data_IF_867514579763
#
_entry.id   IF_867514579763
#
_cell.length_a   1.000
_cell.length_b   1.000
_cell.length_c   1.000
_cell.angle_alpha   90.00
_cell.angle_beta   90.00
_cell.angle_gamma   90.00
#
_symmetry.space_group_name_H-M   'P 1'
#
loop_
_entity.id
_entity.type
_entity.pdbx_description
1 polymer ?
#
# COMPACT_ATOMS: atom_id res chain seq x y z
N UNK A 1 42.53 -33.43 0.60
CA UNK A 1 42.18 -33.36 1.73
C UNK A 1 40.63 -31.91 1.67
N UNK A 2 39.41 -32.59 2.12
CA UNK A 2 38.20 -33.14 2.40
C UNK A 2 37.49 -31.85 2.36
N UNK A 3 36.18 -32.00 1.68
CA UNK A 3 34.81 -31.56 1.58
C UNK A 3 34.42 -31.35 2.51
N UNK A 4 33.51 -29.49 3.44
CA UNK A 4 32.49 -29.53 3.56
C UNK A 4 31.87 -28.54 3.10
N UNK A 5 31.02 -28.47 1.66
CA UNK A 5 30.02 -27.98 1.44
C UNK A 5 29.36 -27.48 2.57
N UNK A 6 28.83 -26.22 2.43
CA UNK A 6 28.05 -26.07 3.45
C UNK A 6 26.20 -25.17 2.67
N UNK A 7 25.44 -26.70 2.40
CA UNK A 7 24.19 -26.62 1.93
C UNK A 7 23.37 -25.62 2.70
N UNK A 8 23.33 -24.51 2.39
CA UNK A 8 21.89 -23.54 2.66
C UNK A 8 20.99 -24.24 2.49
N UNK A 9 20.76 -25.39 3.91
CA UNK A 9 19.30 -25.77 4.11
C UNK A 9 18.38 -24.79 3.88
N UNK A 10 17.57 -24.98 2.58
CA UNK A 10 16.21 -24.26 2.39
C UNK A 10 15.34 -24.82 3.81
N UNK A 11 15.04 -23.63 4.94
CA UNK A 11 14.21 -24.01 5.35
C UNK A 11 13.19 -24.36 5.00
N UNK A 12 12.18 -25.67 5.93
CA UNK A 12 11.02 -26.08 5.24
C UNK A 12 9.94 -24.53 5.49
N UNK A 13 8.90 -24.59 4.80
CA UNK A 13 7.39 -23.56 4.76
C UNK A 13 7.28 -23.97 6.20
N UNK A 14 7.43 -23.33 7.15
CA UNK A 14 6.81 -22.80 8.80
C UNK A 14 5.73 -22.22 8.23
N UNK A 15 4.74 -22.33 8.10
CA UNK A 15 3.28 -22.12 8.14
C UNK A 15 3.51 -20.54 9.24
N UNK A 16 3.72 -19.38 8.61
CA UNK A 16 3.96 -18.22 9.60
C UNK A 16 2.47 -18.01 9.70
N UNK A 17 2.34 -17.93 11.15
CA UNK A 17 0.68 -18.05 11.75
C UNK A 17 0.35 -16.89 11.30
N UNK A 18 -0.88 -17.52 11.62
CA UNK A 18 -2.15 -16.27 11.05
C UNK A 18 -2.31 -14.71 11.52
N UNK A 19 -1.49 -13.93 10.73
CA UNK A 19 -1.87 -12.73 10.93
C UNK A 19 -3.00 -12.26 9.52
N UNK A 20 -4.21 -11.28 10.00
CA UNK A 20 -4.62 -10.87 9.50
C UNK A 20 -4.13 -9.53 8.80
N UNK A 21 -3.98 -9.43 7.82
CA UNK A 21 -3.50 -8.41 6.80
C UNK A 21 -4.47 -7.47 6.60
N UNK A 22 -4.48 -6.25 6.64
CA UNK A 22 -5.58 -5.21 5.48
C UNK A 22 -6.15 -6.29 4.10
N UNK A 23 -7.31 -5.39 3.76
CA UNK A 23 -7.66 -5.77 2.01
C UNK A 23 -7.06 -5.01 1.44
N UNK A 24 -6.54 -3.71 1.68
CA UNK A 24 -5.49 -3.46 1.22
C UNK A 24 -4.69 -2.82 1.59
N UNK A 25 -3.20 -2.49 0.70
CA UNK A 25 -2.30 -1.55 1.55
C UNK A 25 -2.28 -0.16 1.66
N UNK A 26 -2.17 0.21 3.01
CA UNK A 26 -2.24 1.56 2.96
C UNK A 26 -1.29 2.31 2.34
N UNK A 27 -1.05 3.15 1.46
CA UNK A 27 -0.95 3.79 0.25
C UNK A 27 0.05 5.21 1.05
N UNK A 28 1.28 5.30 1.85
CA UNK A 28 2.17 6.31 1.82
C UNK A 28 2.99 7.13 1.22
N UNK A 29 2.21 8.20 0.98
CA UNK A 29 3.03 9.05 -0.37
C UNK A 29 3.90 10.43 0.70
N UNK A 30 5.13 10.33 0.77
CA UNK A 30 5.79 11.20 1.24
C UNK A 30 6.59 12.46 -0.05
N UNK A 31 5.94 13.42 0.66
CA UNK A 31 5.67 14.60 0.10
C UNK A 31 7.13 15.75 0.33
N UNK A 32 8.00 16.58 -0.54
CA UNK A 32 7.98 18.22 0.12
C UNK A 32 7.45 18.95 0.25
N UNK A 33 7.00 20.00 0.97
CA UNK A 33 5.90 21.16 0.65
C UNK A 33 5.94 21.69 -0.40
N UNK A 34 6.91 22.27 -0.92
CA UNK A 34 7.32 22.78 -2.45
C UNK A 34 7.11 22.06 -3.49
N UNK A 35 6.73 20.81 -3.65
CA UNK A 35 6.44 20.02 -4.58
C UNK A 35 5.18 19.53 -4.72
N UNK A 36 4.32 19.69 -5.91
CA UNK A 36 3.10 19.25 -6.37
C UNK A 36 3.06 17.67 -6.58
N UNK A 37 4.19 17.30 -7.12
CA UNK A 37 4.12 15.50 -7.84
C UNK A 37 3.38 15.02 -7.29
N UNK A 38 3.22 14.57 -5.81
CA UNK A 38 2.37 14.33 -4.91
C UNK A 38 0.96 14.03 -5.52
N UNK A 39 0.34 15.97 -4.79
CA UNK A 39 -0.76 16.35 -5.30
C UNK A 39 -1.38 15.33 -6.99
N UNK A 40 -0.91 16.00 -8.08
CA UNK A 40 -1.04 15.82 -9.47
C UNK A 40 -1.15 14.35 -9.38
N UNK A 41 -0.11 13.41 -9.68
CA UNK A 41 -0.46 11.75 -9.12
C UNK A 41 -1.59 11.36 -8.67
N UNK A 42 -1.78 11.78 -7.44
CA UNK A 42 -3.38 11.33 -7.04
C UNK A 42 -4.57 12.07 -7.97
N UNK A 43 -4.10 13.24 -8.25
CA UNK A 43 -5.73 13.30 -8.99
C UNK A 43 -5.78 12.67 -10.51
N UNK A 44 -4.46 12.76 -10.67
CA UNK A 44 -4.25 11.72 -12.04
C UNK A 44 -4.40 10.39 -11.91
N UNK A 45 -4.96 9.63 -11.17
CA UNK A 45 -5.46 8.60 -10.74
C UNK A 45 -6.07 8.32 -9.68
N UNK A 46 -7.27 8.89 -9.44
CA UNK A 46 -8.31 9.20 -8.38
C UNK A 46 -9.22 8.30 -9.34
N UNK A 47 -9.66 8.25 -10.14
CA UNK A 47 -10.41 7.05 -10.79
C UNK A 47 -10.30 5.84 -10.04
N UNK A 48 -8.89 5.30 -10.70
CA UNK A 48 -8.37 4.15 -10.51
C UNK A 48 -8.16 3.57 -9.17
N UNK A 49 -7.82 4.81 -8.05
CA UNK A 49 -8.01 4.42 -6.37
C UNK A 49 -9.19 4.57 -6.10
N UNK A 50 -10.25 5.22 -6.80
CA UNK A 50 -11.66 4.75 -6.65
C UNK A 50 -12.02 3.42 -6.96
N UNK A 51 -11.87 2.71 -8.17
CA UNK A 51 -12.03 2.20 -8.50
C UNK A 51 -11.58 0.49 -7.84
N UNK A 52 -10.19 0.73 -7.54
CA UNK A 52 -9.36 -0.18 -6.60
C UNK A 52 -10.38 -0.33 -4.93
N UNK A 53 -10.28 0.62 -4.98
CA UNK A 53 -11.55 0.34 -3.25
C UNK A 53 -10.98 1.05 -2.41
N UNK A 54 -9.89 2.23 -2.58
CA UNK A 54 -8.97 3.31 -1.80
C UNK A 54 -10.88 4.16 -1.01
N UNK A 55 -10.73 4.49 0.36
CA UNK A 55 -11.85 4.79 0.70
C UNK A 55 -11.90 6.47 0.77
N UNK A 56 -10.96 6.31 1.51
CA UNK A 56 -9.88 7.67 2.69
C UNK A 56 -9.13 8.47 1.99
N UNK A 57 -8.71 9.61 1.73
CA UNK A 57 -7.44 10.78 2.17
C UNK A 57 -7.07 11.08 3.10
N UNK A 58 -6.00 10.33 3.36
CA UNK A 58 -5.25 11.41 5.23
C UNK A 58 -4.21 12.14 5.07
N UNK A 59 -4.63 13.40 5.22
CA UNK A 59 -3.14 14.67 4.79
C UNK A 59 -3.06 14.90 6.73
N UNK A 60 -1.81 16.06 6.30
CA UNK A 60 -1.95 16.65 7.67
C UNK A 60 -1.51 17.56 8.06
N UNK A 61 -3.43 17.59 8.41
CA UNK A 61 -3.92 18.63 8.62
C UNK A 61 -4.57 18.67 9.81
N UNK A 62 -5.14 19.19 11.05
CA UNK A 62 -5.73 18.77 12.21
C UNK A 62 -6.80 17.90 11.73
N UNK A 63 -6.74 17.10 13.03
CA UNK A 63 -8.21 16.24 13.00
C UNK A 63 -9.21 16.59 13.88
N UNK A 64 -9.86 16.63 12.86
CA UNK A 64 -11.82 17.50 12.63
C UNK A 64 -11.90 18.26 11.58
N UNK A 65 -10.52 18.64 11.12
CA UNK A 65 -10.89 20.12 9.88
C UNK A 65 -11.37 19.09 8.70
N UNK A 66 -12.51 19.92 7.84
CA UNK A 66 -13.26 19.61 7.11
C UNK A 66 -12.78 20.06 5.79
N UNK A 67 -12.89 19.02 4.64
CA UNK A 67 -12.59 19.41 3.21
C UNK A 67 -12.72 20.50 2.80
N UNK A 68 -14.03 21.01 3.48
CA UNK A 68 -14.50 22.54 3.12
C UNK A 68 -14.01 23.24 3.63
N UNK A 69 -13.66 23.59 4.46
CA UNK A 69 -12.85 24.19 5.66
C UNK A 69 -12.02 24.55 5.15
N UNK A 70 -10.84 23.97 4.91
CA UNK A 70 -9.11 23.17 3.98
C UNK A 70 -9.52 24.01 2.52
N UNK A 71 -10.78 24.23 1.72
CA UNK A 71 -10.58 24.59 0.41
C UNK A 71 -10.70 26.41 0.91
N UNK A 72 -11.64 26.19 1.68
CA UNK A 72 -11.91 28.14 2.26
C UNK A 72 -10.79 28.93 2.29
N UNK A 73 -10.36 28.07 3.47
CA UNK A 73 -8.95 28.68 3.78
C UNK A 73 -7.87 28.99 2.74
N UNK A 74 -7.63 28.10 2.01
CA UNK A 74 -6.44 28.06 0.68
C UNK A 74 -7.39 29.27 -0.37
N UNK A 75 -8.45 29.14 -0.36
CA UNK A 75 -9.13 30.16 -1.02
C UNK A 75 -8.61 31.46 -0.72
N UNK A 76 -9.38 31.84 0.43
CA UNK A 76 -8.71 33.21 0.74
C UNK A 76 -6.96 33.80 1.01
N UNK A 77 -5.92 32.66 0.88
CA UNK A 77 -4.89 32.69 1.12
C UNK A 77 -4.55 32.89 -0.64
N UNK A 78 -4.77 32.30 -1.52
CA UNK A 78 -4.57 32.91 -3.17
C UNK A 78 -4.46 34.02 -3.35
N UNK A 79 -5.33 34.97 -2.76
CA UNK A 79 -5.58 36.65 -3.65
C UNK A 79 -4.29 37.14 -3.24
N UNK A 80 -3.77 36.93 -1.64
CA UNK A 80 -2.83 37.71 -1.12
C UNK A 80 -1.84 37.83 -1.71
N UNK A 81 -1.51 36.16 -2.08
CA UNK A 81 -0.04 35.75 -2.51
C UNK A 81 -0.30 36.29 -4.21
N UNK A 82 -1.03 36.14 -4.61
CA UNK A 82 -1.39 37.03 -5.78
C UNK A 82 -1.15 38.61 -6.21
N UNK A 83 -1.67 38.93 -5.41
CA UNK A 83 -1.09 40.87 -4.92
C UNK A 83 0.01 40.98 -4.80
N UNK A 84 0.88 40.20 -3.69
CA UNK A 84 2.17 40.05 -3.43
C UNK A 84 3.22 39.83 -4.83
N UNK A 85 3.01 39.08 -5.57
CA UNK A 85 3.37 38.82 -6.61
C UNK A 85 3.63 39.95 -7.60
N UNK A 86 2.23 39.94 -7.96
CA UNK A 86 2.40 41.34 -8.81
C UNK A 86 2.59 42.45 -8.83
N UNK A 87 3.04 43.02 -7.66
CA UNK A 87 3.79 43.97 -7.16
C UNK A 87 4.81 44.02 -6.74
N UNK A 88 5.85 42.65 -7.09
CA UNK A 88 7.19 41.99 -7.13
C UNK A 88 8.20 42.57 -8.60
N UNK A 89 9.24 43.01 -8.40
CA UNK A 89 10.17 42.76 -9.36
C UNK A 89 10.41 41.62 -10.39
N UNK A 90 10.65 40.94 -10.95
CA UNK A 90 11.23 39.45 -11.28
C UNK A 90 12.95 39.94 -10.66
N UNK A 91 13.25 40.85 -10.75
CA UNK A 91 14.77 40.78 -10.43
C UNK A 91 14.58 40.71 -8.94
N UNK A 92 14.30 40.48 -8.15
CA UNK A 92 13.83 40.77 -6.49
C UNK A 92 14.78 39.21 -6.12
N UNK A 93 15.32 39.36 -5.69
CA UNK A 93 15.90 38.13 -4.80
C UNK A 93 14.81 36.65 -4.43
N UNK A 94 13.55 37.67 -3.80
CA UNK A 94 12.64 36.29 -3.61
C UNK A 94 11.39 35.99 -4.70
N UNK A 95 11.50 36.80 -5.94
CA UNK A 95 11.12 36.56 -6.74
C UNK A 95 10.30 35.10 -7.34
N UNK A 96 11.62 34.41 -6.97
CA UNK A 96 11.49 33.05 -7.11
C UNK A 96 10.58 32.11 -6.24
N UNK A 97 11.26 32.42 -4.91
CA UNK A 97 10.81 31.68 -3.81
C UNK A 97 8.42 31.91 -3.91
N UNK A 98 8.56 33.20 -3.92
CA UNK A 98 7.21 33.49 -4.18
C UNK A 98 6.52 32.83 -5.36
N UNK A 99 6.93 32.79 -6.43
CA UNK A 99 6.61 32.15 -7.35
C UNK A 99 6.01 30.54 -7.14
N UNK A 100 7.49 30.15 -6.75
CA UNK A 100 7.06 28.76 -6.16
C UNK A 100 6.20 28.39 -4.78
N UNK A 101 5.82 29.70 -3.97
CA UNK A 101 5.25 29.07 -2.52
C UNK A 101 3.67 29.38 -3.67
N UNK A 102 3.24 30.35 -4.59
CA UNK A 102 1.90 30.22 -5.18
C UNK A 102 1.95 29.12 -6.19
N UNK A 103 2.74 28.47 -6.97
CA UNK A 103 2.17 26.95 -7.39
C UNK A 103 2.41 26.08 -7.12
N UNK A 104 2.83 25.80 -5.33
CA UNK A 104 2.23 24.76 -4.00
C UNK A 104 0.66 25.21 -3.71
N UNK A 105 0.71 26.77 -3.47
CA UNK A 105 -0.83 26.86 -2.74
C UNK A 105 -1.66 26.25 -3.82
N UNK A 106 -1.71 27.03 -5.30
CA UNK A 106 -2.52 26.84 -5.95
C UNK A 106 -2.76 25.06 -6.58
N UNK A 107 -1.56 24.84 -6.22
CA UNK A 107 -1.59 22.83 -6.69
C UNK A 107 -2.55 22.44 -5.13
N UNK A 108 -1.97 22.53 -4.21
CA UNK A 108 -2.81 22.16 -3.24
C UNK A 108 -4.26 22.63 -3.10
N UNK A 109 -4.85 23.84 -3.50
CA UNK A 109 -6.18 23.93 -4.21
C UNK A 109 -6.64 23.07 -4.80
N UNK A 110 -6.20 23.04 -6.21
CA UNK A 110 -6.83 22.13 -7.40
C UNK A 110 -6.79 20.68 -6.67
N UNK A 111 -5.95 19.72 -6.07
CA UNK A 111 -6.08 18.69 -5.29
C UNK A 111 -7.03 19.05 -4.09
N UNK A 112 -7.32 19.47 -3.34
CA UNK A 112 -8.80 19.58 -2.08
C UNK A 112 -10.29 19.78 -3.12
N UNK A 113 -10.15 20.73 -4.21
CA UNK A 113 -11.01 20.83 -5.32
C UNK A 113 -11.43 19.45 -6.31
N UNK A 114 -10.27 18.75 -6.67
CA UNK A 114 -10.46 17.64 -7.09
C UNK A 114 -10.88 16.54 -6.06
N UNK A 115 -10.79 16.31 -5.22
CA UNK A 115 -11.27 15.43 -3.78
C UNK A 115 -12.50 15.58 -3.63
N UNK A 116 -13.36 16.84 -3.90
CA UNK A 116 -15.08 17.53 -3.37
C UNK A 116 -15.16 16.65 -4.07
N UNK A 117 -15.31 16.42 -5.30
CA UNK A 117 -15.80 15.92 -6.80
C UNK A 117 -15.64 14.51 -6.74
N UNK A 118 -14.83 13.93 -5.83
CA UNK A 118 -14.65 12.70 -5.89
C UNK A 118 -15.24 11.90 -4.44
N UNK A 119 -15.89 10.51 -4.43
CA UNK A 119 -16.28 9.88 -3.10
C UNK A 119 -15.06 9.59 -2.17
N UNK A 120 -14.10 10.34 -1.97
CA UNK A 120 -12.89 9.96 -1.14
C UNK A 120 -13.68 10.97 0.36
N UNK A 121 -13.43 10.20 1.26
CA UNK A 121 -13.84 10.70 2.55
C UNK A 121 -12.30 11.65 3.33
N UNK A 122 -12.28 12.01 3.39
CA UNK A 122 -11.11 13.06 3.80
C UNK A 122 -10.90 13.43 5.65
N UNK A 123 -9.77 13.58 5.58
CA UNK A 123 -9.34 13.25 7.01
C UNK A 123 -7.67 14.05 7.36
N UNK A 124 -8.31 14.99 8.17
CA UNK A 124 -6.92 15.68 8.76
C UNK A 124 -6.57 14.41 10.21
N UNK A 125 -4.96 14.43 10.44
CA UNK A 125 -4.55 13.63 10.81
C UNK A 125 -2.94 14.13 11.54
N UNK A 126 -3.32 15.29 12.20
CA UNK A 126 -1.92 15.91 12.64
C UNK A 126 -2.89 16.95 13.72
N UNK A 127 -2.23 17.78 14.62
CA UNK A 127 -2.27 18.24 15.78
C UNK A 127 -2.44 19.58 15.66
N UNK A 128 -3.17 19.94 16.15
CA UNK A 128 -3.92 22.14 15.84
C UNK A 128 -2.10 22.49 15.38
N UNK A 129 -1.93 23.53 14.68
CA UNK A 129 -0.63 24.54 14.21
C UNK A 129 -0.06 25.06 15.69
N UNK A 130 -0.76 25.72 16.49
CA UNK A 130 -0.21 26.25 17.89
C UNK A 130 0.66 24.80 18.63
N UNK A 131 -0.08 23.38 18.58
CA UNK A 131 0.55 22.79 19.41
C UNK A 131 1.99 22.10 18.30
N UNK A 132 1.82 22.38 17.07
CA UNK A 132 2.83 22.02 16.57
C UNK A 132 3.90 22.84 16.95
N UNK A 133 3.63 24.05 16.68
CA UNK A 133 5.17 24.92 17.24
C UNK A 133 5.56 24.98 18.17
N UNK A 134 4.69 24.47 19.78
CA UNK A 134 5.00 24.38 21.04
C UNK A 134 6.04 23.06 21.22
N UNK A 135 5.44 22.28 20.56
CA UNK A 135 6.25 20.83 20.09
C UNK A 135 7.42 20.81 19.80
N UNK A 136 7.43 21.43 18.41
CA UNK A 136 8.28 21.49 17.54
C UNK A 136 7.71 20.55 16.24
N UNK A 137 8.24 20.74 14.95
CA UNK A 137 7.59 20.01 13.55
C UNK A 137 8.53 18.69 13.45
N UNK A 138 9.43 18.02 14.26
CA UNK A 138 9.67 16.50 14.07
C UNK A 138 9.99 15.88 15.69
N UNK A 139 8.83 16.91 16.88
CA UNK A 139 9.06 15.94 17.91
C UNK A 139 8.26 14.64 17.83
N UNK A 140 8.67 13.76 18.75
CA UNK A 140 8.21 12.46 18.62
C UNK A 140 6.80 12.46 19.42
N UNK A 141 6.23 13.10 19.89
CA UNK A 141 5.03 13.56 20.31
C UNK A 141 4.17 13.79 19.16
N UNK A 142 4.65 14.60 18.11
CA UNK A 142 3.82 14.79 17.08
C UNK A 142 3.74 13.97 15.78
N UNK A 143 4.85 13.18 16.10
CA UNK A 143 5.00 11.78 14.83
C UNK A 143 4.30 10.60 15.59
N UNK A 144 4.12 10.51 16.76
CA UNK A 144 3.41 8.89 17.99
C UNK A 144 2.06 9.57 17.41
N UNK A 145 1.59 11.09 17.87
CA UNK A 145 0.10 11.73 17.44
C UNK A 145 -0.28 11.06 15.50
N UNK A 146 0.59 11.30 14.49
CA UNK A 146 0.14 11.12 13.38
C UNK A 146 -0.10 9.62 12.72
N UNK A 147 1.39 8.79 13.81
CA UNK A 147 1.25 7.54 13.64
C UNK A 147 0.13 6.69 14.08
N UNK A 148 -0.53 7.26 15.28
CA UNK A 148 -1.52 6.85 15.97
C UNK A 148 -2.70 6.91 14.88
N UNK A 149 -2.86 8.36 14.47
CA UNK A 149 -4.29 8.51 13.69
C UNK A 149 -4.22 8.01 12.27
N UNK A 150 -2.72 7.53 11.58
CA UNK A 150 -2.80 6.74 10.23
C UNK A 150 -3.41 5.36 10.76
N UNK A 151 -2.84 4.44 11.77
CA UNK A 151 -2.89 3.24 11.88
C UNK A 151 -4.31 3.22 11.92
N UNK A 152 -5.35 4.35 12.98
CA UNK A 152 -6.59 3.94 13.33
C UNK A 152 -7.31 4.02 12.13
N UNK A 153 -7.42 4.86 11.17
CA UNK A 153 -7.82 4.95 9.61
C UNK A 153 -7.13 3.88 8.91
N UNK A 154 -6.24 3.45 9.31
CA UNK A 154 -6.21 2.00 8.11
C UNK A 154 -6.74 0.80 8.90
N UNK A 155 -7.23 0.58 10.46
CA UNK A 155 -8.09 0.44 10.65
C UNK A 155 -9.54 -0.38 10.55
N UNK A 156 -9.52 1.43 10.36
CA UNK A 156 -11.54 2.03 10.16
C UNK A 156 -11.28 1.39 8.54
N UNK A 157 -10.41 1.23 8.07
CA UNK A 157 -10.96 1.55 6.21
C UNK A 157 -10.06 -0.05 5.80
N UNK A 158 -10.04 -0.69 7.23
CA UNK A 158 -9.12 -2.51 6.55
C UNK A 158 -8.11 -2.22 5.69
N UNK A 159 -7.29 -1.02 5.47
CA UNK A 159 -6.18 -0.49 4.56
C UNK A 159 -6.21 0.07 4.03
N UNK A 160 -7.93 0.48 3.03
CA UNK A 160 -8.00 0.92 1.74
C UNK A 160 -7.56 2.54 2.09
N UNK A 161 -6.79 3.28 2.98
CA UNK A 161 -6.55 4.21 2.87
C UNK A 161 -5.23 4.76 1.92
N UNK A 162 -4.88 6.76 1.71
CA UNK A 162 -3.97 7.13 1.01
C UNK A 162 -3.84 8.21 2.09
N UNK A 163 -2.32 8.61 2.50
CA UNK A 163 -2.15 8.96 3.60
C UNK A 163 -0.91 10.08 2.46
N UNK A 164 -0.83 11.51 3.03
CA UNK A 164 0.23 12.38 2.37
C UNK A 164 0.67 12.79 3.59
N UNK A 165 1.96 12.79 3.41
CA UNK A 165 2.87 13.18 4.88
C UNK A 165 4.18 13.97 4.43
N UNK A 166 4.70 14.43 5.05
CA UNK A 166 6.45 14.86 4.93
C UNK A 166 7.45 14.18 5.17
N UNK A 167 8.20 13.91 4.11
CA UNK A 167 9.10 13.36 3.95
C UNK A 167 10.24 13.48 5.20
N UNK A 168 10.33 14.31 5.62
CA UNK A 168 10.75 14.83 7.12
C UNK A 168 10.13 13.86 8.78
N UNK A 169 8.95 13.05 8.27
CA UNK A 169 8.32 12.02 8.96
C UNK A 169 9.04 10.84 8.93
N UNK A 170 10.45 10.46 8.68
CA UNK A 170 10.92 9.46 8.70
C UNK A 170 10.59 8.66 9.39
N UNK A 171 10.32 8.68 10.81
CA UNK A 171 9.90 8.30 12.54
C UNK A 171 8.69 7.60 12.18
N UNK A 172 7.78 7.91 11.27
CA UNK A 172 6.47 7.24 11.29
C UNK A 172 6.70 5.48 10.63
N UNK A 173 7.58 4.98 9.75
CA UNK A 173 7.45 4.11 9.81
C UNK A 173 8.43 2.81 10.97
N UNK A 174 9.17 3.25 11.83
CA UNK A 174 9.79 3.06 13.22
C UNK A 174 8.37 2.30 13.94
N UNK A 175 7.43 3.83 14.22
CA UNK A 175 6.26 3.31 15.21
C UNK A 175 5.29 2.88 14.37
N UNK A 176 5.05 2.46 13.17
CA UNK A 176 3.85 1.87 12.18
C UNK A 176 4.92 0.26 12.56
N UNK A 177 5.92 -0.24 12.28
CA UNK A 177 5.99 -1.43 12.65
C UNK A 177 6.51 -1.96 14.05
N UNK A 178 6.55 -1.02 15.23
CA UNK A 178 5.73 -1.27 16.73
C UNK A 178 4.38 -1.44 16.63
N UNK A 179 4.09 -0.46 16.91
CA UNK A 179 2.16 -0.28 17.22
C UNK A 179 1.42 -0.60 16.12
N UNK A 180 2.03 -1.69 14.78
CA UNK A 180 1.31 -2.12 14.20
C UNK A 180 1.61 -3.36 13.49
N UNK A 181 2.49 -4.05 13.86
CA UNK A 181 3.57 -4.93 13.52
C UNK A 181 3.26 -5.86 12.59
N UNK A 182 1.64 -6.58 12.91
CA UNK A 182 1.23 -7.39 11.27
C UNK A 182 1.13 -6.81 10.51
N UNK A 183 1.22 -5.80 10.62
CA UNK A 183 0.08 -5.03 8.81
C UNK A 183 1.14 -4.21 8.27
N UNK A 184 2.62 -3.64 8.93
CA UNK A 184 3.36 -2.63 9.12
C UNK A 184 4.28 -3.12 7.26
N UNK A 185 4.75 -4.55 7.36
CA UNK A 185 5.08 -4.75 5.94
C UNK A 185 4.53 -5.02 4.95
N UNK A 186 2.90 -4.27 5.38
CA UNK A 186 2.07 -4.02 4.02
C UNK A 186 1.75 -2.71 3.29
N UNK A 187 2.39 -1.99 4.46
CA UNK A 187 1.79 -0.31 3.72
C UNK A 187 2.94 -0.26 2.75
N UNK A 188 2.87 1.00 2.10
CA UNK A 188 3.92 1.06 0.60
C UNK A 188 4.06 2.52 0.88
N UNK A 189 5.36 2.79 1.23
CA UNK A 189 5.69 4.21 1.40
C UNK A 189 6.60 4.42 0.00
N UNK A 190 6.56 5.80 -0.42
CA UNK A 190 6.60 6.46 -1.81
C UNK A 190 6.85 7.47 -1.63
N UNK A 191 7.61 8.04 -2.17
CA UNK A 191 8.44 9.56 -2.40
C UNK A 191 8.82 9.91 -3.62
N UNK A 192 7.49 10.29 -4.08
CA UNK A 192 7.20 11.10 -5.51
C UNK A 192 8.34 12.53 -5.19
N UNK A 193 9.37 12.87 -6.08
CA UNK A 193 10.17 13.56 -6.73
C UNK A 193 10.14 14.65 -7.73
N UNK A 194 9.86 16.23 -7.91
CA UNK A 194 10.26 16.62 -9.12
C UNK A 194 11.86 17.28 -8.56
N UNK A 195 12.63 17.30 -9.48
CA UNK A 195 13.88 17.61 -9.52
C UNK A 195 14.05 19.03 -9.52
N UNK A 196 12.91 19.79 -10.27
CA UNK A 196 12.73 21.11 -11.03
C UNK A 196 12.77 21.90 -9.63
N UNK A 197 11.96 21.32 -8.76
CA UNK A 197 11.64 21.96 -7.64
C UNK A 197 12.30 21.41 -6.03
N UNK A 198 13.47 20.76 -6.02
CA UNK A 198 14.49 20.77 -4.89
C UNK A 198 14.54 22.10 -4.32
N UNK A 199 14.16 21.82 -3.12
CA UNK A 199 14.63 22.95 -1.71
C UNK A 199 16.11 22.41 -1.16
N UNK A 200 16.64 23.58 -0.63
CA UNK A 200 17.96 23.24 0.13
C UNK A 200 17.96 22.35 1.31
N UNK A 201 16.79 22.31 1.29
CA UNK A 201 15.79 21.61 3.15
C UNK A 201 15.96 20.24 2.91
N UNK A 202 15.25 20.18 0.99
CA UNK A 202 15.18 18.43 0.78
C UNK A 202 16.92 18.01 0.30
N UNK A 203 17.46 18.90 -0.52
CA UNK A 203 18.71 18.11 -0.54
C UNK A 203 19.47 17.85 0.47
N UNK A 204 19.53 18.63 1.84
CA UNK A 204 19.98 18.23 2.94
C UNK A 204 19.57 17.35 3.80
N UNK A 205 18.30 17.23 3.72
CA UNK A 205 17.35 15.70 3.92
C UNK A 205 17.63 14.35 3.47
N UNK A 206 17.96 14.06 1.99
CA UNK A 206 18.27 13.59 1.25
C UNK A 206 19.81 12.90 1.34
N UNK A 207 20.76 14.00 1.52
CA UNK A 207 21.86 13.53 1.55
C UNK A 207 22.24 12.98 2.53
N UNK A 208 21.52 13.18 4.01
CA UNK A 208 21.80 12.64 4.95
C UNK A 208 21.11 10.83 4.80
N UNK A 209 20.20 10.97 4.53
CA UNK A 209 19.11 9.58 4.26
C UNK A 209 20.58 8.62 3.19
N UNK A 210 21.22 9.32 2.62
CA UNK A 210 22.03 8.67 1.47
C UNK A 210 23.56 8.47 2.46
N UNK A 211 23.92 9.55 2.84
CA UNK A 211 25.06 9.36 3.89
C UNK A 211 24.87 7.98 4.59
N UNK A 212 23.84 8.10 5.50
CA UNK A 212 23.77 6.99 6.59
C UNK A 212 23.03 5.61 6.00
N UNK A 213 22.44 5.67 4.79
CA UNK A 213 21.62 4.90 4.50
C UNK A 213 20.24 4.60 4.44
N UNK A 214 19.69 4.49 3.77
CA UNK A 214 17.88 4.51 4.21
C UNK A 214 17.21 3.75 4.56
N UNK A 215 17.68 2.43 4.80
CA UNK A 215 17.16 1.33 5.29
C UNK A 215 17.58 1.78 7.02
N UNK A 216 18.08 2.92 7.65
CA UNK A 216 18.47 3.16 9.13
C UNK A 216 16.86 4.20 9.11
N UNK A 217 16.46 5.31 8.28
CA UNK A 217 15.17 5.87 8.44
C UNK A 217 13.76 5.15 8.38
N UNK A 218 14.24 4.49 6.59
CA UNK A 218 13.18 3.52 6.37
C UNK A 218 13.19 2.27 6.39
N UNK A 219 13.08 1.82 7.61
CA UNK A 219 13.10 0.16 7.78
C UNK A 219 12.09 -1.01 6.83
N UNK A 220 11.19 -0.30 6.80
CA UNK A 220 10.16 -0.61 6.04
C UNK A 220 10.27 -0.22 4.25
N UNK A 221 11.12 0.21 3.95
CA UNK A 221 11.67 0.03 2.81
C UNK A 221 10.60 1.72 2.22
N UNK A 222 11.39 2.29 1.41
CA UNK A 222 11.02 3.82 0.09
C UNK A 222 11.13 3.53 -0.75
N UNK A 223 10.12 3.59 -1.70
CA UNK A 223 10.17 3.19 -2.80
C UNK A 223 10.15 4.81 -3.79
N UNK A 224 11.10 5.08 -4.29
CA UNK A 224 11.82 6.89 -4.73
C UNK A 224 11.69 7.00 -6.48
N UNK A 225 10.61 7.87 -6.72
CA UNK A 225 10.48 8.30 -8.51
C UNK A 225 10.66 9.63 -8.35
N UNK A 226 11.05 9.69 -9.43
CA UNK A 226 10.98 10.67 -10.29
C UNK A 226 9.97 11.44 -11.15
N UNK A 227 9.03 12.32 -10.55
CA UNK A 227 7.46 12.44 -10.58
C UNK A 227 7.31 12.73 -12.91
N UNK A 228 8.27 12.21 -13.19
CA UNK A 228 8.22 12.62 -14.84
C UNK A 228 8.78 10.92 -15.01
N UNK A 229 8.97 9.88 -14.54
CA UNK A 229 9.14 8.61 -14.94
C UNK A 229 7.81 7.89 -15.58
N UNK A 230 7.56 7.88 -16.91
CA UNK A 230 6.38 7.38 -17.35
C UNK A 230 5.85 6.19 -17.50
N UNK A 231 6.90 4.95 -16.21
CA UNK A 231 5.96 4.08 -15.43
C UNK A 231 5.78 3.97 -14.17
N UNK A 232 5.58 5.22 -13.93
CA UNK A 232 5.45 5.41 -12.26
C UNK A 232 3.78 4.99 -12.04
N UNK A 233 3.02 5.18 -12.54
CA UNK A 233 1.56 4.99 -12.25
C UNK A 233 1.49 3.52 -12.56
N UNK A 234 1.70 2.68 -13.92
CA UNK A 234 2.43 1.14 -13.95
C UNK A 234 3.22 0.43 -12.18
N UNK A 235 3.88 0.97 -12.10
CA UNK A 235 4.96 0.29 -10.97
C UNK A 235 4.07 0.43 -9.79
N UNK A 236 3.54 1.61 -9.55
CA UNK A 236 2.73 1.74 -8.20
C UNK A 236 1.29 0.44 -7.73
N UNK A 237 0.66 0.58 -9.24
CA UNK A 237 -0.44 -0.23 -9.47
C UNK A 237 0.42 -1.72 -9.32
N UNK A 238 0.86 -2.24 -9.79
CA UNK A 238 1.73 -3.69 -9.43
C UNK A 238 1.81 -3.95 -8.12
N UNK A 239 2.71 -2.68 -7.56
CA UNK A 239 2.92 -3.03 -6.05
C UNK A 239 1.75 -2.97 -5.19
N UNK A 240 0.89 -2.07 -5.34
CA UNK A 240 -0.79 -2.26 -4.75
C UNK A 240 -0.96 -3.78 -5.37
N UNK A 241 -1.33 -4.29 -6.56
CA UNK A 241 -1.83 -5.36 -6.85
C UNK A 241 -1.63 -6.60 -5.87
N UNK A 242 0.10 -6.58 -5.77
CA UNK A 242 0.98 -7.58 -4.71
C UNK A 242 0.40 -7.82 -3.27
N UNK A 243 -0.14 -6.62 -3.60
CA UNK A 243 -0.76 -6.57 -1.74
C UNK A 243 -1.83 -6.46 -1.56
N UNK A 244 -3.09 -6.36 -3.05
CA UNK A 244 -4.05 -6.20 -2.66
C UNK A 244 -4.83 -7.66 -2.22
N UNK A 245 -5.94 -7.80 -1.27
CA UNK A 245 -6.57 -8.64 -0.78
C UNK A 245 -8.24 -8.80 -0.96
N UNK A 246 -8.23 -7.83 -2.01
CA UNK A 246 -9.91 -7.50 -2.20
C UNK A 246 -9.99 -8.29 -3.87
N UNK A 247 -11.26 -8.95 -4.16
CA UNK A 247 -11.25 -10.14 -5.06
C UNK A 247 -12.71 -9.62 -5.98
N UNK A 248 -12.96 -9.62 -7.48
CA UNK A 248 -13.99 -9.87 -7.64
C UNK A 248 -14.97 -10.74 -7.42
N UNK A 249 -16.35 -11.08 -7.67
CA UNK A 249 -17.10 -12.26 -7.27
C UNK A 249 -17.46 -12.72 -7.88
N UNK A 250 -16.99 -13.16 -8.99
CA UNK A 250 -17.30 -14.09 -9.91
C UNK A 250 -16.22 -15.04 -10.35
N UNK A 251 -16.86 -16.65 -9.90
CA UNK A 251 -15.26 -17.77 -9.78
C UNK A 251 -15.06 -18.04 -11.09
N UNK A 252 -14.28 -17.78 -11.58
CA UNK A 252 -13.56 -17.83 -12.98
C UNK A 252 -12.95 -19.24 -13.61
N UNK A 253 -13.41 -19.77 -14.16
CA UNK A 253 -13.04 -21.27 -14.74
C UNK A 253 -12.17 -21.52 -15.98
N UNK A 254 -11.13 -21.17 -15.03
CA UNK A 254 -9.74 -21.26 -15.68
C UNK A 254 -8.67 -22.60 -16.08
N UNK A 255 -7.80 -23.49 -16.94
CA UNK A 255 -7.48 -24.40 -16.96
C UNK A 255 -6.05 -24.52 -15.52
N UNK A 256 -5.94 -23.62 -14.67
CA UNK A 256 -5.11 -23.87 -13.84
C UNK A 256 -5.96 -24.06 -12.56
N UNK A 257 -6.72 -22.98 -12.51
CA UNK A 257 -8.24 -23.44 -11.44
C UNK A 257 -8.75 -24.83 -11.53
N UNK A 258 -9.16 -25.15 -12.83
CA UNK A 258 -9.59 -26.46 -12.71
C UNK A 258 -8.63 -27.90 -12.29
N UNK A 259 -7.05 -27.76 -12.92
CA UNK A 259 -5.95 -28.48 -12.18
C UNK A 259 -6.17 -28.46 -10.46
N UNK A 260 -5.75 -27.41 -9.55
CA UNK A 260 -6.04 -27.09 -8.38
C UNK A 260 -7.18 -27.84 -8.04
N UNK A 261 -8.40 -27.44 -8.55
CA UNK A 261 -9.76 -27.93 -8.01
C UNK A 261 -9.70 -29.48 -8.29
N UNK A 262 -8.87 -30.31 -9.07
CA UNK A 262 -8.55 -31.71 -9.11
C UNK A 262 -7.87 -32.40 -8.26
N UNK A 263 -6.50 -31.85 -7.71
CA UNK A 263 -5.92 -31.97 -6.87
C UNK A 263 -6.15 -31.61 -5.43
N UNK A 264 -6.97 -30.96 -5.38
CA UNK A 264 -7.11 -30.29 -4.35
C UNK A 264 -8.38 -30.77 -3.18
N UNK A 265 -9.38 -30.55 -4.36
CA UNK A 265 -10.90 -30.46 -4.12
C UNK A 265 -11.58 -29.42 -4.61
N UNK A 266 -12.95 -29.18 -4.60
CA UNK A 266 -13.86 -28.70 -5.18
C UNK A 266 -14.20 -27.56 -4.69
N UNK A 267 -13.58 -27.00 -3.59
CA UNK A 267 -13.55 -25.70 -2.76
C UNK A 267 -12.93 -24.87 -3.60
N UNK A 268 -11.87 -25.06 -4.13
CA UNK A 268 -10.66 -23.87 -4.61
C UNK A 268 -12.01 -22.93 -5.92
N UNK A 269 -11.64 -22.09 -5.76
CA UNK A 269 -12.42 -20.50 -6.25
C UNK A 269 -11.10 -20.46 -6.85
N UNK A 270 -11.29 -19.38 -8.13
CA UNK A 270 -10.63 -18.17 -9.02
C UNK A 270 -11.17 -17.33 -9.06
N UNK A 271 -10.34 -15.82 -8.67
CA UNK A 271 -11.27 -15.09 -8.75
C UNK A 271 -10.02 -13.94 -9.47
N UNK A 272 -10.28 -12.94 -10.02
CA UNK A 272 -9.59 -11.66 -10.34
C UNK A 272 -9.51 -10.41 -8.99
N UNK A 273 -8.60 -10.32 -8.80
CA UNK A 273 -7.87 -8.92 -7.60
C UNK A 273 -8.66 -7.81 -8.20
N UNK A 274 -9.48 -7.17 -7.10
CA UNK A 274 -10.19 -5.94 -7.35
C UNK A 274 -9.35 -4.82 -7.50
N UNK A 275 -8.63 -5.12 -8.39
CA UNK A 275 -7.16 -4.06 -8.24
C UNK A 275 -7.27 -3.72 -10.26
N UNK A 276 -8.04 -4.15 -10.98
CA UNK A 276 -7.68 -3.97 -12.48
C UNK A 276 -6.65 -4.64 -12.75
N UNK A 277 -5.44 -4.69 -12.11
CA UNK A 277 -4.35 -4.95 -12.82
C UNK A 277 -4.66 -6.89 -13.39
N UNK A 278 -5.80 -7.31 -13.78
CA UNK A 278 -6.21 -9.01 -14.00
C UNK A 278 -5.22 -9.88 -13.71
N UNK A 279 -4.66 -10.16 -12.84
CA UNK A 279 -4.30 -10.79 -12.10
C UNK A 279 -5.58 -12.12 -10.99
N UNK A 280 -5.12 -13.20 -11.29
CA UNK A 280 -6.14 -14.50 -10.36
C UNK A 280 -5.22 -15.09 -9.74
N UNK A 281 -5.79 -15.16 -8.33
CA UNK A 281 -5.70 -15.78 -7.42
C UNK A 281 -6.94 -17.20 -7.16
N UNK A 282 -6.30 -18.40 -7.01
CA UNK A 282 -6.91 -18.94 -6.67
C UNK A 282 -7.60 -19.29 -4.94
N UNK A 283 -8.44 -18.88 -4.17
CA UNK A 283 -9.34 -18.77 -2.84
C UNK A 283 -9.65 -20.13 -2.32
N UNK A 284 -9.44 -20.77 -1.00
CA UNK A 284 -9.71 -21.95 -0.81
C UNK A 284 -10.28 -21.73 0.57
N UNK A 285 -11.49 -21.69 1.42
CA UNK A 285 -12.41 -21.19 2.21
C UNK A 285 -12.07 -22.64 3.30
N UNK A 286 -10.64 -21.80 4.31
CA UNK A 286 -9.80 -23.29 4.83
C UNK A 286 -10.76 -24.09 5.44
N UNK A 287 -11.72 -23.35 6.72
CA UNK A 287 -12.54 -24.29 7.67
C UNK A 287 -13.79 -25.32 6.33
N UNK A 288 -14.00 -24.74 5.85
CA UNK A 288 -14.82 -25.59 4.68
C UNK A 288 -14.29 -26.88 4.21
N UNK A 289 -13.15 -26.45 3.34
CA UNK A 289 -12.29 -26.99 2.48
C UNK A 289 -11.79 -28.21 3.64
N UNK A 290 -11.04 -27.89 4.88
CA UNK A 290 -10.76 -29.08 6.06
C UNK A 290 -11.77 -29.80 6.64
N UNK A 291 -13.19 -29.25 6.67
CA UNK A 291 -14.53 -30.21 6.76
C UNK A 291 -15.23 -31.28 5.82
N UNK A 292 -14.53 -30.51 4.59
CA UNK A 292 -14.98 -31.95 3.54
C UNK A 292 -13.74 -32.72 3.16
N UNK A 293 -13.21 -32.86 3.85
CA UNK A 293 -11.72 -33.69 3.92
C UNK A 293 -11.93 -34.59 5.28
N UNK A 294 -12.65 -34.08 6.24
CA UNK A 294 -12.92 -34.81 7.58
C UNK A 294 -11.33 -34.39 8.19
N UNK A 295 -10.84 -33.41 8.36
CA UNK A 295 -9.52 -32.93 8.93
C UNK A 295 -9.78 -31.48 9.97
N UNK A 296 -8.92 -31.50 10.48
CA UNK A 296 -8.27 -30.28 11.50
C UNK A 296 -7.79 -29.13 10.38
N UNK A 297 -8.14 -27.80 10.56
CA UNK A 297 -7.19 -26.74 9.56
C UNK A 297 -5.75 -27.47 9.13
N UNK A 298 -5.43 -27.36 10.01
CA UNK A 298 -3.71 -27.21 10.51
C UNK A 298 -3.34 -28.76 9.78
N UNK A 299 -4.09 -30.00 9.96
CA UNK A 299 -3.93 -31.45 9.35
C UNK A 299 -4.45 -31.14 7.59
N UNK A 300 -5.01 -30.16 7.40
CA UNK A 300 -5.36 -30.09 6.11
C UNK A 300 -4.38 -28.91 5.80
N UNK A 301 -3.70 -28.03 6.33
CA UNK A 301 -2.56 -27.48 5.31
C UNK A 301 -1.29 -28.06 5.52
N UNK A 302 -1.27 -29.23 6.32
CA UNK A 302 -0.05 -30.30 6.30
C UNK A 302 0.02 -30.86 5.25
N UNK A 303 -1.18 -31.27 4.28
CA UNK A 303 -1.71 -32.34 3.11
C UNK A 303 -1.18 -31.07 2.52
N UNK A 304 -2.02 -29.85 2.33
CA UNK A 304 -2.37 -29.09 1.12
C UNK A 304 -0.43 -28.85 0.89
N UNK A 305 0.35 -28.56 1.99
CA UNK A 305 1.66 -28.39 1.20
C UNK A 305 2.79 -29.55 0.95
N UNK A 306 1.85 -30.75 1.16
CA UNK A 306 2.87 -31.92 0.54
C UNK A 306 1.87 -32.08 -1.20
N UNK A 307 0.94 -31.80 -0.98
CA UNK A 307 0.30 -31.67 -2.76
C UNK A 307 0.37 -30.72 -3.12
N UNK A 308 0.94 -29.71 -3.29
CA UNK A 308 1.61 -28.07 -3.55
C UNK A 308 2.98 -28.15 -4.05
N UNK A 309 3.30 -29.06 -3.19
CA UNK A 309 4.98 -28.66 -3.51
C UNK A 309 5.50 -28.45 -3.57
N UNK A 310 5.90 -27.16 -4.84
CA UNK A 310 6.76 -25.87 -5.12
C UNK A 310 5.60 -24.92 -5.03
N UNK A 311 3.96 -25.26 -5.86
CA UNK A 311 3.69 -24.36 -5.59
C UNK A 311 2.87 -23.50 -4.18
N UNK A 312 3.40 -22.13 -3.84
CA UNK A 312 3.36 -21.09 -2.52
C UNK A 312 2.25 -20.67 -2.39
N UNK A 313 1.28 -20.93 -0.97
CA UNK A 313 0.40 -20.06 -0.87
C UNK A 313 0.50 -19.13 0.72
N UNK A 314 -0.49 -18.81 0.93
CA UNK A 314 -0.25 -18.44 2.08
C UNK A 314 -1.70 -18.35 2.99
N UNK A 315 -2.11 -17.96 4.14
CA UNK A 315 -3.09 -17.75 4.89
C UNK A 315 -3.64 -16.66 4.98
N UNK A 316 -4.51 -15.98 4.96
CA UNK A 316 -5.29 -14.72 4.64
C UNK A 316 -6.75 -14.58 5.79
N UNK A 317 -7.21 -13.89 6.68
CA UNK A 317 -8.86 -13.47 6.88
C UNK A 317 -9.30 -12.35 5.43
N UNK A 318 -10.55 -13.01 4.63
CA UNK A 318 -10.93 -12.28 3.80
C UNK A 318 -12.58 -11.68 4.79
N UNK A 319 -12.67 -10.99 4.15
CA UNK A 319 -13.85 -10.16 4.98
C UNK A 319 -14.76 -11.00 3.83
N UNK A 320 -16.17 -11.62 3.94
CA UNK A 320 -16.81 -11.79 2.98
C UNK A 320 -18.20 -10.43 2.70
N UNK A 321 -18.45 -10.21 1.56
CA UNK A 321 -19.70 -9.05 1.59
C UNK A 321 -20.69 -9.14 2.73
N UNK A 322 -21.12 -10.15 3.06
CA UNK A 322 -22.06 -10.59 4.03
C UNK A 322 -22.11 -10.76 5.32
N UNK A 323 -20.84 -10.47 6.06
CA UNK A 323 -20.49 -11.46 7.37
C UNK A 323 -19.71 -9.89 7.85
N UNK A 324 -19.39 -9.47 9.15
CA UNK A 324 -18.27 -8.45 9.95
C UNK A 324 -17.05 -9.59 10.21
N UNK A 325 -17.23 -10.82 10.02
CA UNK A 325 -16.22 -11.41 10.57
C UNK A 325 -15.27 -11.94 9.57
N UNK A 326 -13.78 -11.94 9.18
CA UNK A 326 -13.52 -12.35 8.10
C UNK A 326 -13.53 -13.51 8.35
N UNK A 327 -13.31 -14.50 7.30
CA UNK A 327 -13.30 -16.09 7.11
C UNK A 327 -11.57 -16.58 6.69
N UNK A 328 -11.21 -17.53 6.93
CA UNK A 328 -9.64 -17.64 6.58
C UNK A 328 -9.61 -18.29 5.52
N UNK A 329 -8.47 -17.79 4.61
CA UNK A 329 -8.65 -18.55 3.05
C UNK A 329 -7.30 -18.96 3.15
N UNK A 330 -6.86 -20.20 2.44
CA UNK A 330 -5.50 -20.24 1.88
C UNK A 330 -5.69 -19.28 0.40
N UNK A 331 -4.69 -18.90 -0.15
CA UNK A 331 -4.98 -18.11 -1.41
C UNK A 331 -3.31 -18.56 -1.85
N UNK A 332 -3.62 -19.01 -3.33
CA UNK A 332 -2.62 -19.38 -4.31
C UNK A 332 -2.43 -18.06 -5.17
N UNK A 333 -1.60 -17.44 -4.95
CA UNK A 333 -1.28 -16.04 -5.65
C UNK A 333 -1.11 -16.27 -7.69
N UNK A 334 -1.54 -15.10 -8.13
CA UNK A 334 -1.15 -15.31 -9.59
C UNK A 334 -1.37 -16.46 -10.63
N UNK A 335 -2.06 -17.37 -10.27
CA UNK A 335 -2.22 -18.29 -11.00
C UNK A 335 -2.26 -18.68 -12.45
N UNK A 336 -2.38 -17.51 -13.32
CA UNK A 336 -2.49 -17.00 -14.76
C UNK A 336 -1.11 -16.55 -15.14
N UNK A 337 -0.36 -16.01 -14.11
CA UNK A 337 1.00 -15.98 -14.83
C UNK A 337 1.98 -17.24 -14.83
N UNK A 338 2.68 -16.85 -16.01
CA UNK A 338 3.57 -18.31 -16.55
C UNK A 338 4.08 -18.53 -15.17
N UNK A 339 5.09 -18.38 -14.52
CA UNK A 339 5.75 -19.27 -13.43
C UNK A 339 4.72 -19.84 -12.42
N UNK A 340 3.90 -19.51 -12.41
CA UNK A 340 2.71 -20.14 -11.17
C UNK A 340 1.93 -20.80 -11.83
N UNK A 341 1.31 -20.48 -13.65
CA UNK A 341 1.01 -21.68 -14.24
C UNK A 341 1.45 -22.76 -14.73
N UNK A 342 3.34 -22.82 -15.03
CA UNK A 342 3.64 -23.84 -15.49
C UNK A 342 3.55 -24.76 -13.56
N UNK A 343 4.29 -24.18 -12.60
CA UNK A 343 4.07 -24.84 -11.14
C UNK A 343 2.75 -25.81 -11.37
N UNK A 344 1.81 -25.30 -11.46
CA UNK A 344 0.41 -25.69 -11.33
C UNK A 344 0.32 -26.97 -12.06
N UNK A 345 0.40 -26.74 -13.62
CA UNK A 345 0.33 -27.94 -14.86
C UNK A 345 1.41 -28.83 -14.43
N UNK A 346 2.46 -29.01 -13.52
CA UNK A 346 3.36 -30.13 -13.32
C UNK A 346 2.85 -30.93 -12.20
N UNK A 347 1.78 -30.23 -11.41
CA UNK A 347 0.93 -30.95 -10.66
C UNK A 347 0.36 -32.31 -10.73
N UNK A 348 -0.50 -31.94 -11.99
CA UNK A 348 -1.06 -33.27 -12.91
C UNK A 348 -0.74 -34.65 -12.68
N UNK A 349 0.81 -34.28 -13.35
CA UNK A 349 1.81 -35.39 -13.81
C UNK A 349 2.18 -36.24 -12.71
N UNK A 350 1.76 -35.50 -11.75
CA UNK A 350 2.29 -36.31 -9.98
C UNK A 350 1.27 -37.53 -9.43
N UNK A 351 0.23 -37.30 -10.39
CA UNK A 351 -1.04 -38.31 -9.69
C UNK A 351 -0.26 -39.32 -10.71
N UNK A 352 0.29 -40.29 -10.92
CA UNK A 352 0.46 -41.79 -11.36
C UNK A 352 -0.93 -42.36 -10.87
N UNK A 353 -1.34 -43.19 -11.39
CA UNK A 353 -1.82 -44.59 -11.09
C UNK A 353 -1.30 -45.29 -9.87
N UNK A 354 -1.64 -45.95 -8.96
CA UNK A 354 -0.68 -47.01 -8.32
C UNK A 354 -0.60 -47.99 -9.55
N UNK A 355 0.71 -48.36 -9.36
CA UNK A 355 1.38 -49.41 -10.40
C UNK A 355 0.21 -50.54 -9.85
N UNK A 356 -0.48 -51.03 -10.67
CA UNK A 356 -1.10 -52.36 -11.03
C UNK A 356 -0.09 -53.61 -10.95
N UNK A 357 0.42 -53.96 -9.74
CA UNK A 357 1.33 -55.06 -9.84
C UNK A 357 0.39 -56.36 -8.82
#
# INVERSE_FOLDING_TARGET
MIDISVKARKKPNTVRAFMPKYQLPPLVFYETHADNSVSTFIIDNLDYFQKVGYKTICVELEVGQTLDDTIQQISGMLPKFVQQFNHMNSKDPKYQTMLAQMRTVSGKQLFFLSLRDSHFIFRGIDMPVPDQIKHGLNSPQRNSLLTANIIKNAKEFDGAIIVITGLGHYSLQQLIKKDDPENAEQYLWVHLHNPTYATDARQALVSTYEREGYDKYFPLGLSIFQSSNEQLSSEIKKAISKKCYTYEDEDLDTSTARILKSVIGSDVSAHFRADGEKYVDALIPLKKAAENHHQEPEQFLTNLTTTLKNVRYEVQGLSSASHSKKESYVIIREINTREVAESITELKTSLKPPAMN
#
